data_IF_286261907138
#
_entry.id   IF_286261907138
#
_cell.length_a   1.000
_cell.length_b   1.000
_cell.length_c   1.000
_cell.angle_alpha   90.00
_cell.angle_beta   90.00
_cell.angle_gamma   90.00
#
_symmetry.space_group_name_H-M   'P 1'
#
loop_
_entity.id
_entity.type
_entity.pdbx_description
1 polymer ?
#
# COMPACT_ATOMS: atom_id res chain seq x y z
N UNK A 1 10.93 -8.95 3.62
CA UNK A 1 11.75 -10.45 2.48
C UNK A 1 12.08 -11.64 2.90
N UNK A 2 12.67 -11.35 4.56
CA UNK A 2 13.22 -12.59 5.03
C UNK A 2 11.69 -13.23 6.03
N UNK A 3 10.78 -12.71 6.27
CA UNK A 3 9.64 -13.27 6.69
C UNK A 3 9.07 -14.65 5.79
N UNK A 4 9.35 -15.95 6.35
CA UNK A 4 8.67 -16.90 5.02
C UNK A 4 7.21 -16.70 5.16
N UNK A 5 6.17 -16.03 6.16
CA UNK A 5 5.09 -15.84 5.72
C UNK A 5 4.48 -15.02 4.65
N UNK A 6 5.40 -14.59 4.94
CA UNK A 6 4.90 -13.28 3.89
C UNK A 6 5.85 -13.19 2.26
N UNK A 7 6.98 -13.66 2.30
CA UNK A 7 7.64 -13.99 0.85
C UNK A 7 7.42 -14.21 -0.09
N UNK A 8 6.27 -15.36 -0.30
CA UNK A 8 5.63 -15.73 -0.96
C UNK A 8 4.50 -14.76 -1.64
N UNK A 9 3.78 -14.06 -0.77
CA UNK A 9 2.87 -12.65 -1.47
C UNK A 9 3.80 -11.59 -2.56
N UNK A 10 5.34 -12.34 -2.48
CA UNK A 10 5.78 -10.84 -3.02
C UNK A 10 6.73 -11.18 -4.39
N UNK A 11 6.74 -12.77 -4.76
CA UNK A 11 7.09 -13.64 -5.82
C UNK A 11 6.85 -13.11 -7.10
N UNK A 12 7.64 -12.90 -8.06
CA UNK A 12 7.00 -12.11 -8.98
C UNK A 12 6.43 -10.81 -9.33
N UNK A 13 7.17 -9.74 -7.98
CA UNK A 13 7.01 -8.47 -7.94
C UNK A 13 8.38 -8.02 -8.39
N UNK A 14 8.30 -6.89 -9.16
CA UNK A 14 9.71 -6.32 -9.14
C UNK A 14 9.87 -5.59 -8.07
N UNK A 15 11.51 -5.24 -7.64
CA UNK A 15 12.14 -4.10 -6.20
C UNK A 15 11.87 -3.06 -6.89
N UNK A 16 11.05 -2.59 -7.72
CA UNK A 16 11.59 -1.62 -7.99
C UNK A 16 10.14 -0.61 -7.75
N UNK A 17 8.87 -1.45 -8.12
CA UNK A 17 7.62 -1.34 -7.86
C UNK A 17 7.31 -1.83 -6.54
N UNK A 18 7.80 -2.56 -5.91
CA UNK A 18 7.93 -2.92 -4.50
C UNK A 18 8.43 -2.02 -3.49
N UNK A 19 9.83 -0.83 -3.61
CA UNK A 19 9.96 -0.06 -3.24
C UNK A 19 9.10 0.83 -3.06
N UNK A 20 8.60 0.95 -4.26
CA UNK A 20 7.94 2.03 -4.81
C UNK A 20 6.47 1.67 -3.98
N UNK A 21 6.12 0.94 -3.68
CA UNK A 21 4.50 0.46 -2.60
C UNK A 21 5.16 0.55 -1.43
N UNK A 22 5.83 0.43 -0.97
CA UNK A 22 6.95 0.84 0.67
C UNK A 22 7.12 1.95 0.68
N UNK A 23 7.48 3.05 -0.06
CA UNK A 23 7.62 4.12 -0.29
C UNK A 23 6.35 5.11 0.24
N UNK A 24 5.45 4.65 -0.56
CA UNK A 24 3.48 4.96 -1.24
C UNK A 24 3.03 4.18 0.55
N UNK A 25 3.08 3.23 1.05
CA UNK A 25 2.84 3.10 2.25
C UNK A 25 3.12 3.80 3.84
N UNK A 26 4.46 4.38 4.08
CA UNK A 26 5.44 5.05 4.48
C UNK A 26 4.82 6.30 4.79
N UNK A 27 4.50 6.39 3.68
CA UNK A 27 3.96 8.31 3.19
C UNK A 27 2.37 8.08 3.67
N UNK A 28 1.24 6.87 3.65
CA UNK A 28 0.15 6.80 4.11
C UNK A 28 0.30 6.55 5.37
N UNK A 29 1.50 5.76 5.78
CA UNK A 29 1.14 5.71 7.25
C UNK A 29 0.88 7.23 8.56
N UNK A 30 1.73 7.56 7.35
CA UNK A 30 2.19 9.17 8.30
C UNK A 30 1.54 10.56 7.51
N UNK A 31 0.25 10.16 6.74
CA UNK A 31 -1.09 11.02 6.69
C UNK A 31 0.02 11.99 5.27
N UNK A 32 1.05 11.80 5.32
CA UNK A 32 1.58 12.51 3.89
C UNK A 32 0.76 12.13 2.42
N UNK A 33 -0.06 11.51 2.61
CA UNK A 33 -0.60 11.15 1.08
C UNK A 33 -2.06 11.65 1.21
N UNK A 34 -2.31 12.60 0.01
CA UNK A 34 -3.97 13.01 -0.12
C UNK A 34 -4.74 12.59 -0.54
N UNK A 35 -3.74 10.83 -1.78
CA UNK A 35 -4.78 10.76 -2.42
C UNK A 35 -5.03 9.12 -2.37
N UNK A 36 -4.29 8.15 -1.58
CA UNK A 36 -4.27 6.77 -1.30
C UNK A 36 -5.38 6.48 -0.15
N UNK A 37 -6.26 5.77 -0.53
CA UNK A 37 -7.51 5.94 0.02
C UNK A 37 -7.71 4.40 0.66
N UNK A 38 -8.85 3.97 1.26
CA UNK A 38 -9.13 2.05 1.81
C UNK A 38 -9.50 1.77 0.59
N UNK A 39 -10.38 2.34 -1.03
CA UNK A 39 -10.23 1.89 -1.87
C UNK A 39 -9.32 0.76 -2.65
N UNK A 40 -7.97 2.18 -2.62
CA UNK A 40 -6.94 1.64 -3.16
C UNK A 40 -6.29 0.79 -2.37
N UNK A 41 -6.53 0.83 -1.45
CA UNK A 41 -5.64 -0.62 -0.60
C UNK A 41 -6.73 -2.09 -0.89
N UNK A 42 -8.35 -1.90 -0.94
CA UNK A 42 -8.81 -3.04 -1.61
C UNK A 42 -8.57 -3.35 -2.88
N UNK A 43 -8.57 -2.95 -3.35
CA UNK A 43 -8.40 -3.34 -5.22
C UNK A 43 -6.48 -3.46 -5.52
N UNK A 44 -5.77 -2.81 -4.80
CA UNK A 44 -4.71 -3.32 -4.61
C UNK A 44 -4.62 -5.17 -4.00
N UNK A 45 -5.41 -5.62 -3.30
CA UNK A 45 -4.95 -6.91 -1.98
C UNK A 45 -6.15 -7.68 -2.12
N UNK A 46 -7.47 -7.44 -2.62
CA UNK A 46 -8.50 -8.13 -2.96
C UNK A 46 -7.75 -9.74 -3.76
N UNK A 47 -7.31 -9.31 -4.57
CA UNK A 47 -6.73 -10.76 -5.23
C UNK A 47 -5.89 -11.63 -4.69
N UNK A 48 -5.51 -10.93 -3.41
CA UNK A 48 -4.27 -11.96 -2.67
C UNK A 48 -5.09 -12.08 -1.09
N UNK A 49 -6.18 -11.81 -1.13
CA UNK A 49 -6.97 -12.20 0.14
C UNK A 49 -8.09 -13.30 -0.82
N UNK A 50 -8.17 -13.21 -2.01
CA UNK A 50 -9.48 -14.09 -2.50
C UNK A 50 -8.67 -15.39 -3.10
N UNK A 51 -7.38 -15.36 -3.65
CA UNK A 51 -6.95 -16.06 -4.68
C UNK A 51 -5.54 -16.41 -3.87
N UNK A 52 -5.15 -16.09 -3.10
CA UNK A 52 -3.60 -16.66 -2.24
C UNK A 52 -3.55 -16.44 -0.90
N UNK A 53 -5.17 -16.49 -0.31
CA UNK A 53 -5.32 -16.89 1.43
C UNK A 53 -4.43 -15.38 2.23
N UNK A 54 -4.53 -14.15 1.71
CA UNK A 54 -3.49 -13.36 2.56
C UNK A 54 -4.95 -13.29 3.26
N UNK A 55 -4.24 -12.95 4.62
CA UNK A 55 -5.48 -12.52 5.64
C UNK A 55 -4.88 -11.56 6.79
N UNK A 56 -5.98 -11.80 8.42
CA UNK A 56 -5.54 -10.80 9.12
C UNK A 56 -4.07 -11.08 9.81
N UNK A 57 -3.57 -12.61 10.16
CA UNK A 57 -2.07 -12.43 10.58
C UNK A 57 -1.21 -12.39 9.74
N UNK A 58 -1.23 -12.27 8.27
CA UNK A 58 -0.29 -11.68 7.41
C UNK A 58 -0.30 -10.53 7.31
N UNK A 59 -1.61 -9.78 7.63
CA UNK A 59 -1.46 -8.34 8.38
C UNK A 59 -0.71 -7.86 9.37
N UNK A 60 -0.85 -8.33 10.02
CA UNK A 60 -0.67 -8.62 11.84
C UNK A 60 1.10 -8.80 11.43
N UNK A 61 1.66 -9.33 10.90
CA UNK A 61 3.16 -9.10 10.79
C UNK A 61 3.75 -8.17 10.03
N UNK A 62 3.20 -7.59 8.48
CA UNK A 62 3.76 -6.61 8.13
C UNK A 62 3.73 -5.61 8.99
N UNK A 63 2.87 -4.97 9.42
CA UNK A 63 2.23 -3.84 10.90
C UNK A 63 3.79 -4.45 11.72
N UNK A 64 4.03 -5.28 12.36
CA UNK A 64 5.06 -5.42 13.60
C UNK A 64 6.03 -5.24 12.99
N UNK A 65 6.35 -6.09 11.52
CA UNK A 65 8.15 -5.54 10.63
C UNK A 65 8.11 -3.91 10.29
N UNK A 66 6.78 -3.55 10.27
CA UNK A 66 6.75 -1.95 9.82
C UNK A 66 7.05 -1.42 11.36
N UNK A 67 6.39 -1.39 12.36
CA UNK A 67 6.85 -0.68 13.75
C UNK A 67 8.47 -1.12 14.28
N UNK A 68 8.95 -2.05 14.33
CA UNK A 68 10.31 -2.38 14.52
C UNK A 68 11.28 -1.73 13.74
N UNK A 69 11.24 -1.78 12.48
CA UNK A 69 11.84 -0.62 11.19
C UNK A 69 11.97 0.95 11.81
N UNK A 70 10.64 1.29 12.29
CA UNK A 70 10.57 2.72 12.62
C UNK A 70 11.13 2.82 14.24
N UNK A 71 11.50 1.83 15.39
CA UNK A 71 12.28 1.56 16.31
C UNK A 71 13.74 1.57 16.09
N UNK A 72 13.70 0.78 15.15
CA UNK A 72 15.42 0.38 15.01
C UNK A 72 15.96 1.54 14.33
N UNK A 73 15.11 2.96 13.74
CA UNK A 73 15.49 4.16 13.17
C UNK A 73 15.83 5.06 13.87
N UNK A 74 14.88 4.63 15.45
CA UNK A 74 15.41 5.96 16.39
C UNK A 74 13.67 6.75 16.29
N UNK A 75 13.18 6.07 15.78
CA UNK A 75 11.66 7.41 15.28
C UNK A 75 11.30 7.27 16.54
N UNK A 76 10.39 8.86 17.34
CA UNK A 76 9.92 8.58 18.22
C UNK A 76 8.70 8.26 18.64
N UNK A 77 8.38 7.79 20.02
CA UNK A 77 7.21 6.45 20.04
C UNK A 77 6.34 7.16 19.77
N UNK A 78 5.80 8.74 20.00
CA UNK A 78 4.55 9.33 19.42
C UNK A 78 4.27 9.08 18.17
N UNK A 79 5.37 9.04 17.06
CA UNK A 79 4.77 8.62 15.41
C UNK A 79 5.07 7.20 15.22
N UNK A 80 5.37 6.13 16.20
CA UNK A 80 5.37 5.56 15.88
C UNK A 80 3.54 4.73 16.50
N UNK A 81 3.07 5.45 17.33
CA UNK A 81 1.72 5.16 17.71
C UNK A 81 0.85 5.78 16.85
N UNK A 82 0.90 7.19 16.35
CA UNK A 82 0.39 7.40 15.39
C UNK A 82 0.02 6.69 13.97
N UNK A 83 1.50 6.52 13.63
CA UNK A 83 1.25 4.98 11.68
C UNK A 83 0.73 4.25 12.31
N UNK A 84 1.01 3.31 13.85
CA UNK A 84 0.41 2.03 13.93
C UNK A 84 -1.36 2.76 14.74
N UNK A 85 -1.75 3.38 14.79
CA UNK A 85 -3.30 3.92 14.46
C UNK A 85 -3.45 3.75 13.43
N UNK A 86 -3.18 4.33 12.28
CA UNK A 86 -3.94 4.43 10.75
C UNK A 86 -3.28 3.01 10.28
N UNK A 87 -2.78 2.04 11.06
CA UNK A 87 -2.60 0.75 10.40
C UNK A 87 -3.98 -0.12 11.38
N UNK A 88 -4.09 0.00 12.55
CA UNK A 88 -4.99 -0.10 13.03
C UNK A 88 -7.11 0.26 11.86
N UNK A 89 -6.52 1.35 11.72
CA UNK A 89 -7.82 1.96 10.93
C UNK A 89 -8.06 1.02 9.60
N UNK A 90 -7.21 0.80 9.04
CA UNK A 90 -7.07 -0.20 7.54
C UNK A 90 -7.13 -1.73 7.90
N UNK A 91 -6.83 -2.22 8.56
CA UNK A 91 -6.91 -3.72 9.08
C UNK A 91 -7.94 -4.80 8.64
N UNK A 92 -9.47 -3.54 9.23
CA UNK A 92 -10.82 -4.37 8.54
C UNK A 92 -10.81 -4.68 7.01
N UNK A 93 -10.10 -4.11 6.35
CA UNK A 93 -9.70 -4.00 5.17
C UNK A 93 -9.02 -5.61 4.48
N UNK A 94 -8.53 -6.38 5.54
CA UNK A 94 -7.67 -7.54 5.10
C UNK A 94 -8.39 -8.52 6.07
N UNK A 95 -9.17 -8.19 6.25
CA UNK A 95 -10.88 -9.89 6.99
C UNK A 95 -11.45 -10.75 5.67
N UNK A 96 -11.07 -11.69 5.58
CA UNK A 96 -11.04 -12.47 4.57
C UNK A 96 -12.66 -12.58 4.38
N UNK A 97 -13.71 -12.45 5.85
CA UNK A 97 -14.72 -12.82 5.95
C UNK A 97 -15.04 -11.42 5.24
N UNK A 98 -14.85 -10.48 4.71
CA UNK A 98 -15.43 -9.43 3.91
C UNK A 98 -15.57 -9.35 2.35
N UNK A 99 -15.13 -10.80 2.15
CA UNK A 99 -14.54 -11.28 0.44
C UNK A 99 -15.66 -12.26 0.22
N UNK A 100 -16.38 -13.30 1.27
CA UNK A 100 -16.97 -14.48 0.95
C UNK A 100 -18.10 -14.04 0.01
N UNK A 101 -18.49 -14.74 -0.77
CA UNK A 101 -20.08 -15.05 -1.87
C UNK A 101 -19.90 -13.45 -2.55
N UNK A 102 -18.62 -12.93 -2.83
CA UNK A 102 -18.54 -11.62 -3.73
C UNK A 102 -17.41 -12.06 -5.05
N UNK A 103 -17.53 -13.41 -5.46
CA UNK A 103 -16.26 -13.53 -6.83
C UNK A 103 -16.92 -13.31 -7.85
N UNK A 104 -16.43 -13.02 -8.88
CA UNK A 104 -16.15 -13.27 -10.42
C UNK A 104 -15.00 -13.13 -10.53
N UNK A 105 -13.99 -14.38 -9.61
CA UNK A 105 -12.57 -14.17 -10.10
C UNK A 105 -11.37 -13.63 -11.13
N UNK A 106 -12.07 -13.74 -12.31
CA UNK A 106 -12.06 -13.59 -13.77
C UNK A 106 -11.84 -11.78 -13.79
N UNK A 107 -12.85 -11.04 -13.06
CA UNK A 107 -12.83 -9.45 -13.25
C UNK A 107 -11.77 -8.76 -12.58
N UNK A 108 -11.50 -9.56 -11.15
CA UNK A 108 -10.75 -8.56 -10.39
C UNK A 108 -9.41 -9.17 -11.27
N UNK A 109 -8.73 -10.71 -11.57
CA UNK A 109 -8.00 -10.92 -11.98
C UNK A 109 -7.49 -9.88 -13.34
N UNK A 110 -8.27 -9.43 -14.37
CA UNK A 110 -7.61 -8.82 -15.09
C UNK A 110 -8.01 -7.25 -14.68
N UNK A 111 -8.33 -6.54 -13.48
CA UNK A 111 -7.78 -5.56 -12.87
C UNK A 111 -6.41 -5.70 -12.29
N UNK A 112 -6.10 -6.45 -11.67
CA UNK A 112 -4.56 -6.47 -11.09
C UNK A 112 -3.68 -6.97 -11.75
N UNK A 113 -3.53 -7.08 -13.25
CA UNK A 113 -2.79 -7.12 -14.18
C UNK A 113 -2.67 -6.41 -15.25
N UNK A 114 -3.61 -5.19 -15.31
CA UNK A 114 -3.11 -4.21 -16.23
C UNK A 114 -2.15 -3.35 -15.36
N UNK A 115 -0.99 -2.79 -16.05
CA UNK A 115 -0.63 -1.55 -15.44
C UNK A 115 -0.64 -0.64 -15.49
N UNK A 116 -0.90 0.08 -13.82
CA UNK A 116 -1.50 1.42 -14.55
C UNK A 116 -0.56 2.51 -14.91
N UNK A 117 -0.77 2.52 -16.24
CA UNK A 117 -0.10 4.00 -17.34
C UNK A 117 -1.39 5.01 -17.25
N UNK A 118 -0.69 5.80 -16.44
CA UNK A 118 -1.53 7.14 -16.24
C UNK A 118 -1.46 7.86 -17.57
N UNK A 119 -2.26 8.35 -17.82
CA UNK A 119 -2.15 9.36 -19.13
C UNK A 119 -1.56 10.22 -18.57
N UNK A 120 -0.36 10.58 -19.50
CA UNK A 120 0.55 11.83 -19.67
C UNK A 120 -0.36 12.37 -20.13
N UNK A 121 -0.50 14.07 -18.86
CA UNK A 121 -1.71 15.05 -19.35
C UNK A 121 0.02 15.72 -19.51
N UNK A 122 -0.26 16.71 -20.62
CA UNK A 122 0.91 17.62 -21.01
C UNK A 122 1.04 18.68 -20.27
N UNK A 123 2.14 19.51 -20.30
CA UNK A 123 2.30 20.81 -19.37
C UNK A 123 1.39 22.04 -19.71
N UNK A 124 1.35 22.59 -18.50
CA UNK A 124 0.99 24.18 -18.76
C UNK A 124 2.35 24.99 -18.16
N UNK A 125 2.59 26.01 -19.58
CA UNK A 125 3.70 26.56 -19.29
C UNK A 125 3.18 27.54 -17.95
N UNK A 126 4.41 28.19 -17.41
CA UNK A 126 3.99 28.76 -16.40
C UNK A 126 4.86 30.74 -16.87
N UNK A 127 3.17 31.65 -16.87
CA UNK A 127 4.30 32.88 -16.93
C UNK A 127 4.94 33.51 -16.05
N UNK A 128 6.09 34.42 -16.83
CA UNK A 128 7.31 34.30 -16.07
C UNK A 128 7.13 35.52 -15.27
N UNK A 129 7.37 35.30 -14.27
CA UNK A 129 8.50 35.91 -13.18
C UNK A 129 10.01 36.12 -13.56
N UNK A 130 10.47 37.44 -14.16
CA UNK A 130 11.31 38.35 -13.69
C UNK A 130 11.40 39.57 -13.75
N UNK A 131 11.10 40.64 -13.25
CA UNK A 131 11.15 41.85 -13.07
C UNK A 131 13.20 42.33 -14.04
N UNK A 132 13.42 43.44 -14.58
CA UNK A 132 14.71 44.08 -14.64
C UNK A 132 14.67 45.21 -16.29
N UNK A 133 14.66 45.77 -16.11
CA UNK A 133 14.98 47.40 -16.82
C UNK A 133 13.47 48.04 -17.13
#
# INVERSE_FOLDING_TARGET
MNDPDLEPFFRGVDMVTLIAKQNRFLAYAFGATTHYHGKDIVMGHAHLIINRGLNLSHFDKVAGHFVDSLKEMGVAQELIDEAAGVLIGVRPLFDPERYKGKVDVEKIEKAATTPQSKPAEAGQEAPACCSIM
#
